data_IF_044542277508
#
_entry.id   IF_044542277508
#
_cell.length_a   1.000
_cell.length_b   1.000
_cell.length_c   1.000
_cell.angle_alpha   90.00
_cell.angle_beta   90.00
_cell.angle_gamma   90.00
#
_symmetry.space_group_name_H-M   'P 1'
#
loop_
_entity.id
_entity.type
_entity.pdbx_description
1 polymer ?
#
# COMPACT_ATOMS: atom_id res chain seq x y z
N UNK A 1 18.29 -33.37 -23.56
CA UNK A 1 19.76 -33.14 -23.35
C UNK A 1 19.99 -33.60 -21.97
N UNK A 2 20.97 -35.22 -21.80
CA UNK A 2 21.07 -35.83 -20.36
C UNK A 2 22.56 -36.28 -20.57
N UNK A 3 23.70 -36.13 -20.11
CA UNK A 3 24.74 -36.33 -20.18
C UNK A 3 25.11 -36.92 -18.30
N UNK A 4 25.15 -38.12 -18.32
CA UNK A 4 25.72 -39.30 -17.19
C UNK A 4 26.95 -39.50 -17.74
N UNK A 5 28.09 -39.32 -16.64
CA UNK A 5 29.37 -39.58 -16.75
C UNK A 5 29.51 -40.54 -15.49
N UNK A 6 29.96 -41.90 -15.25
CA UNK A 6 30.79 -42.45 -14.59
C UNK A 6 32.13 -42.62 -15.01
N UNK A 7 33.26 -42.50 -14.92
CA UNK A 7 34.69 -42.96 -14.70
C UNK A 7 35.17 -43.31 -13.52
N UNK A 8 35.17 -44.39 -13.40
CA UNK A 8 36.53 -44.96 -11.90
C UNK A 8 38.12 -44.26 -12.57
N UNK A 9 38.50 -43.87 -11.78
CA UNK A 9 40.23 -44.45 -11.13
C UNK A 9 40.46 -45.28 -9.85
N UNK A 10 41.13 -46.45 -9.99
CA UNK A 10 41.69 -47.05 -8.94
C UNK A 10 42.62 -46.39 -8.70
N UNK A 11 43.43 -45.97 -7.45
CA UNK A 11 44.69 -45.68 -6.97
C UNK A 11 44.82 -47.05 -5.31
N UNK A 12 45.65 -47.39 -5.30
CA UNK A 12 46.01 -48.43 -4.42
C UNK A 12 46.94 -47.37 -3.16
N UNK A 13 46.07 -47.46 -1.81
CA UNK A 13 47.14 -46.85 -0.70
C UNK A 13 47.37 -48.06 0.03
N UNK A 14 48.80 -47.97 -0.23
CA UNK A 14 49.52 -49.00 0.90
C UNK A 14 48.93 -48.98 2.78
N UNK A 15 49.19 -50.14 3.07
CA UNK A 15 49.45 -49.45 4.86
C UNK A 15 50.55 -49.51 5.11
N UNK A 16 50.66 -48.53 6.17
CA UNK A 16 52.10 -48.28 6.69
C UNK A 16 51.48 -48.01 7.71
N UNK A 17 51.78 -48.49 8.85
CA UNK A 17 51.47 -48.60 10.14
C UNK A 17 52.53 -47.67 10.82
N UNK A 18 52.26 -46.36 11.36
CA UNK A 18 52.57 -45.41 12.11
C UNK A 18 52.38 -45.56 13.57
N UNK A 19 53.21 -45.79 14.60
CA UNK A 19 53.08 -45.18 16.00
C UNK A 19 52.54 -43.80 16.22
N UNK A 20 51.28 -43.64 17.38
CA UNK A 20 51.43 -42.67 17.86
C UNK A 20 51.90 -41.40 18.19
N UNK A 21 51.16 -40.11 17.94
CA UNK A 21 51.32 -39.20 18.76
C UNK A 21 49.94 -38.44 18.84
N UNK A 22 49.69 -38.91 20.04
CA UNK A 22 48.06 -38.27 21.34
C UNK A 22 49.13 -36.83 21.15
N UNK A 23 48.45 -35.39 20.12
CA UNK A 23 48.20 -34.76 20.35
C UNK A 23 46.78 -34.31 21.39
N UNK A 24 46.83 -33.87 22.41
CA UNK A 24 46.53 -34.05 23.40
C UNK A 24 45.46 -32.73 23.06
N UNK A 25 44.49 -33.06 21.91
CA UNK A 25 43.32 -31.61 22.16
C UNK A 25 42.76 -31.41 23.62
N UNK A 26 43.22 -31.05 24.31
CA UNK A 26 42.52 -30.32 25.49
C UNK A 26 41.68 -29.03 24.99
N UNK A 27 40.65 -29.80 24.46
CA UNK A 27 39.11 -28.57 24.05
C UNK A 27 39.25 -28.16 25.29
N UNK A 28 39.83 -26.70 25.62
CA UNK A 28 39.89 -26.34 26.97
C UNK A 28 38.44 -25.26 26.50
N UNK A 29 37.69 -25.54 27.40
CA UNK A 29 36.09 -25.12 27.61
C UNK A 29 36.21 -23.14 27.14
N UNK A 30 37.49 -22.92 28.30
CA UNK A 30 37.93 -20.96 28.11
C UNK A 30 38.63 -21.03 26.67
N UNK A 31 38.74 -21.73 25.50
CA UNK A 31 39.30 -21.47 24.60
C UNK A 31 38.04 -21.04 23.77
N UNK A 32 36.93 -21.95 23.91
CA UNK A 32 35.62 -22.27 22.74
C UNK A 32 34.83 -21.04 23.31
N UNK A 33 34.60 -20.75 24.55
CA UNK A 33 33.88 -19.32 25.18
C UNK A 33 34.56 -17.81 24.64
N UNK A 34 35.92 -17.91 24.40
CA UNK A 34 36.74 -17.11 23.69
C UNK A 34 36.91 -16.86 22.55
N UNK A 35 36.71 -17.50 21.70
CA UNK A 35 36.26 -17.75 20.34
C UNK A 35 34.71 -16.95 19.98
N UNK A 36 33.79 -17.77 20.83
CA UNK A 36 32.42 -17.59 20.82
C UNK A 36 32.44 -15.90 21.03
N UNK A 37 33.16 -15.27 22.25
CA UNK A 37 33.21 -14.09 22.21
C UNK A 37 33.55 -13.20 21.38
N UNK A 38 34.79 -13.48 20.98
CA UNK A 38 35.24 -12.63 19.82
C UNK A 38 34.27 -12.79 18.51
N UNK A 39 33.79 -13.71 18.36
CA UNK A 39 32.76 -13.81 16.72
C UNK A 39 31.64 -12.79 17.34
N UNK A 40 30.95 -12.89 18.69
CA UNK A 40 29.57 -11.92 18.89
C UNK A 40 30.01 -10.21 18.92
N UNK A 41 31.56 -10.08 19.66
CA UNK A 41 32.34 -8.75 19.69
C UNK A 41 32.16 -8.47 18.16
N UNK A 42 32.94 -9.52 16.92
CA UNK A 42 33.14 -9.15 15.45
C UNK A 42 31.96 -8.54 14.70
N UNK A 43 30.82 -9.28 15.31
CA UNK A 43 29.32 -9.10 14.99
C UNK A 43 29.28 -8.47 14.85
N UNK A 44 29.09 -7.67 16.50
CA UNK A 44 28.41 -6.57 16.66
C UNK A 44 29.51 -5.37 16.14
N UNK A 45 30.52 -4.95 16.52
CA UNK A 45 31.57 -4.39 15.19
C UNK A 45 31.30 -4.03 14.09
N UNK A 46 31.03 -4.62 13.39
CA UNK A 46 30.68 -5.06 11.83
C UNK A 46 29.35 -4.56 11.86
N UNK A 47 27.91 -5.38 12.56
CA UNK A 47 26.63 -4.62 12.97
C UNK A 47 26.59 -2.96 12.79
N UNK A 48 27.53 -2.48 13.66
CA UNK A 48 27.61 -1.09 14.07
C UNK A 48 28.10 -0.19 13.10
N UNK A 49 29.08 -0.79 12.61
CA UNK A 49 29.88 0.01 11.39
C UNK A 49 28.51 0.22 9.99
N UNK A 50 28.21 -1.28 9.54
CA UNK A 50 27.11 -0.89 8.66
C UNK A 50 25.46 0.13 9.08
N UNK A 51 25.75 0.46 10.40
CA UNK A 51 24.31 1.51 11.11
C UNK A 51 24.99 2.68 10.70
N UNK A 52 26.46 2.84 10.89
CA UNK A 52 27.01 3.95 10.53
C UNK A 52 27.11 4.14 8.78
N UNK A 53 27.56 3.48 7.83
CA UNK A 53 27.72 3.50 6.41
C UNK A 53 26.03 3.76 6.16
N UNK A 54 25.07 3.27 6.85
CA UNK A 54 23.78 3.08 5.81
C UNK A 54 23.67 4.57 5.28
N UNK A 55 23.02 5.64 5.86
CA UNK A 55 23.01 6.78 5.83
C UNK A 55 23.86 7.59 4.46
N UNK A 56 25.07 6.95 4.38
CA UNK A 56 25.83 7.64 3.69
C UNK A 56 26.09 6.73 1.89
N UNK A 57 25.66 5.57 2.19
CA UNK A 57 25.00 4.82 1.09
C UNK A 57 23.85 5.02 0.32
N UNK A 58 22.36 5.41 0.85
CA UNK A 58 21.45 6.06 0.65
C UNK A 58 21.58 7.52 -0.19
N UNK A 59 22.60 8.42 0.61
CA UNK A 59 22.92 9.34 -0.08
C UNK A 59 23.17 9.83 -1.14
N UNK A 60 24.20 8.81 -1.36
CA UNK A 60 25.16 8.31 -2.58
C UNK A 60 23.86 7.98 -3.66
N UNK A 61 23.19 7.16 -3.66
CA UNK A 61 22.35 6.35 -4.47
C UNK A 61 21.31 7.68 -4.91
N UNK A 62 20.59 7.70 -3.88
CA UNK A 62 19.27 8.68 -4.17
C UNK A 62 19.55 10.67 -3.82
N UNK A 63 20.49 10.76 -3.16
CA UNK A 63 20.58 12.41 -2.66
C UNK A 63 20.27 12.39 -1.07
N UNK A 64 20.65 13.33 -1.07
CA UNK A 64 20.36 14.43 0.22
C UNK A 64 18.93 14.11 0.78
N UNK A 65 17.77 14.47 -0.14
CA UNK A 65 16.72 13.87 0.86
C UNK A 65 15.85 12.65 1.24
N UNK A 66 17.08 11.42 0.91
CA UNK A 66 16.79 10.49 1.29
C UNK A 66 17.39 10.28 2.39
N UNK A 67 18.62 10.44 2.33
CA UNK A 67 19.57 10.50 3.44
C UNK A 67 19.11 10.46 4.55
N UNK A 68 18.34 11.31 4.89
CA UNK A 68 17.99 11.64 6.39
C UNK A 68 16.99 10.74 6.56
N UNK A 69 16.64 9.53 5.63
CA UNK A 69 15.56 8.15 6.38
C UNK A 69 17.04 7.12 6.35
N UNK A 70 18.01 7.27 6.21
CA UNK A 70 19.03 6.10 6.17
C UNK A 70 18.91 5.29 7.00
N UNK A 71 18.67 5.67 8.50
CA UNK A 71 18.25 4.90 9.66
C UNK A 71 16.99 4.15 9.39
N UNK A 72 16.28 4.85 8.82
CA UNK A 72 14.98 4.04 8.58
C UNK A 72 15.01 2.66 7.97
N UNK A 73 15.50 3.52 6.21
CA UNK A 73 15.70 3.14 5.29
C UNK A 73 15.94 1.35 6.19
N UNK A 74 16.91 1.48 6.19
CA UNK A 74 17.77 0.51 6.90
C UNK A 74 16.90 -0.68 7.48
N UNK A 75 16.08 -0.42 8.30
CA UNK A 75 15.41 -1.78 8.63
C UNK A 75 14.28 -1.81 7.96
N UNK A 76 13.57 -0.73 7.23
CA UNK A 76 12.44 -1.07 5.97
C UNK A 76 12.86 -1.91 4.79
N UNK A 77 12.67 -2.94 4.81
CA UNK A 77 13.02 -4.00 3.22
C UNK A 77 11.81 -2.91 2.34
N UNK A 78 10.22 -3.23 2.88
CA UNK A 78 9.30 -2.00 2.07
C UNK A 78 9.68 -1.02 1.18
N UNK A 79 10.64 -0.17 2.38
CA UNK A 79 11.00 0.92 1.93
C UNK A 79 11.87 1.36 0.43
N UNK A 80 12.97 0.10 1.04
CA UNK A 80 13.79 0.37 -0.07
C UNK A 80 13.68 -0.03 -1.06
N UNK A 81 12.34 -0.95 -0.94
CA UNK A 81 11.76 -1.56 -2.60
C UNK A 81 11.30 -0.47 -3.20
N UNK A 82 10.01 0.19 -2.59
CA UNK A 82 9.86 1.55 -2.72
C UNK A 82 10.02 2.39 -3.44
N UNK A 83 11.67 2.77 -2.78
CA UNK A 83 12.31 3.81 -3.36
C UNK A 83 12.93 3.23 -4.41
N UNK A 84 12.88 2.25 -4.52
CA UNK A 84 14.03 1.41 -5.68
C UNK A 84 13.03 1.59 -6.92
N UNK A 85 11.86 1.09 -6.37
CA UNK A 85 10.83 1.10 -7.75
C UNK A 85 10.22 2.70 -8.50
N UNK A 86 9.88 3.54 -7.44
CA UNK A 86 10.23 4.86 -7.46
C UNK A 86 11.46 5.58 -8.73
N UNK A 87 12.35 5.44 -7.94
CA UNK A 87 13.52 6.55 -8.63
C UNK A 87 13.89 5.61 -9.69
N UNK A 88 14.30 4.26 -10.00
CA UNK A 88 14.10 3.79 -11.20
C UNK A 88 13.23 3.30 -11.92
N UNK A 89 12.27 4.37 -12.45
CA UNK A 89 10.68 4.27 -12.83
C UNK A 89 11.24 4.24 -14.22
N UNK A 90 11.40 4.99 -14.94
CA UNK A 90 12.24 4.58 -16.81
C UNK A 90 12.41 3.11 -16.65
N UNK A 91 13.83 2.86 -16.47
CA UNK A 91 14.25 1.55 -16.78
C UNK A 91 13.33 0.25 -16.48
N UNK A 92 12.70 0.59 -15.20
CA UNK A 92 12.08 -0.51 -14.57
C UNK A 92 10.58 -0.58 -15.63
N UNK A 93 9.90 0.41 -15.63
CA UNK A 93 8.49 0.22 -16.89
C UNK A 93 9.28 -0.17 -18.57
N UNK A 94 10.83 0.14 -18.63
CA UNK A 94 11.19 -0.30 -20.20
C UNK A 94 11.40 -1.76 -19.62
N UNK A 95 11.34 -1.93 -18.41
CA UNK A 95 11.88 -3.85 -18.32
C UNK A 95 10.58 -4.58 -18.10
N UNK A 96 9.49 -4.27 -17.34
CA UNK A 96 8.62 -4.83 -17.21
C UNK A 96 7.33 -4.75 -17.34
N UNK A 97 7.14 -3.39 -18.14
CA UNK A 97 6.00 -2.73 -18.91
C UNK A 97 5.70 -1.85 -17.83
N UNK A 98 4.44 -1.23 -18.50
CA UNK A 98 3.93 0.00 -17.91
C UNK A 98 2.54 -0.21 -16.53
N UNK A 99 2.01 -1.72 -17.18
CA UNK A 99 0.62 -1.69 -16.50
C UNK A 99 1.57 -2.72 -15.19
N UNK A 100 2.25 -3.28 -15.37
CA UNK A 100 2.99 -3.99 -14.14
C UNK A 100 3.91 -3.64 -13.71
N UNK A 101 4.45 -2.30 -14.03
CA UNK A 101 5.20 -1.23 -12.96
C UNK A 101 4.27 -0.70 -12.13
N UNK A 102 2.96 0.42 -13.04
CA UNK A 102 2.14 0.45 -12.35
C UNK A 102 1.27 -0.61 -10.91
N UNK A 103 0.84 -1.65 -11.39
CA UNK A 103 0.10 -2.81 -10.25
C UNK A 103 1.41 -3.12 -8.97
N UNK A 104 2.89 -3.58 -9.27
CA UNK A 104 3.76 -3.31 -8.28
C UNK A 104 3.88 -1.94 -7.70
N UNK A 105 4.48 -0.50 -8.52
CA UNK A 105 3.79 0.27 -7.38
C UNK A 105 2.73 0.00 -6.44
N UNK A 106 1.57 -0.14 -6.75
CA UNK A 106 -0.10 0.31 -6.21
C UNK A 106 0.25 -1.21 -4.86
N UNK A 107 0.79 -2.47 -5.20
CA UNK A 107 1.06 -3.17 -4.26
C UNK A 107 2.46 -2.89 -3.30
N UNK A 108 3.29 -2.18 -3.45
CA UNK A 108 4.34 -1.79 -2.64
C UNK A 108 4.22 -0.67 -1.61
N UNK A 109 2.96 0.87 -2.43
CA UNK A 109 2.27 1.31 -1.39
C UNK A 109 1.73 0.92 -1.09
N UNK A 110 0.89 -0.07 -1.05
CA UNK A 110 -0.14 -0.67 -0.41
C UNK A 110 0.85 -1.39 0.89
N UNK A 111 1.41 -1.63 0.57
CA UNK A 111 2.81 -2.68 2.04
C UNK A 111 3.49 -1.75 2.84
N UNK A 112 3.45 -0.78 2.06
CA UNK A 112 4.40 0.58 3.08
C UNK A 112 4.11 1.33 4.01
N UNK A 113 5.04 1.39 5.34
CA UNK A 113 4.30 2.33 6.66
C UNK A 113 4.12 3.78 5.50
N UNK A 114 3.76 4.44 6.79
CA UNK A 114 3.58 5.86 6.57
C UNK A 114 4.80 6.60 6.29
N UNK A 115 5.62 5.87 6.87
CA UNK A 115 7.16 6.27 7.13
C UNK A 115 8.05 6.38 5.93
N UNK A 116 7.83 5.32 5.20
CA UNK A 116 8.41 4.66 3.97
C UNK A 116 7.61 5.86 2.48
N UNK A 117 6.23 5.96 2.65
CA UNK A 117 5.92 7.18 1.90
C UNK A 117 6.48 8.36 2.14
N UNK A 118 6.62 8.39 3.16
CA UNK A 118 7.37 10.02 3.98
C UNK A 118 9.14 9.69 2.99
N UNK A 119 9.43 8.82 3.51
CA UNK A 119 10.95 8.56 2.45
C UNK A 119 10.87 8.99 1.11
N UNK A 120 10.11 8.13 0.69
CA UNK A 120 9.92 8.39 -0.82
C UNK A 120 9.45 9.64 -1.40
N UNK A 121 9.03 10.71 -0.73
CA UNK A 121 9.13 12.18 -0.91
C UNK A 121 7.81 12.68 -1.20
N UNK A 122 6.38 12.10 -0.75
CA UNK A 122 5.39 12.51 -1.15
C UNK A 122 4.64 13.43 0.13
N UNK A 123 4.15 14.45 -0.51
CA UNK A 123 3.61 15.71 0.00
C UNK A 123 2.70 14.93 1.03
N UNK A 124 2.33 15.34 2.30
CA UNK A 124 1.66 15.11 3.67
C UNK A 124 0.14 15.98 3.87
N UNK A 125 -0.58 15.44 4.79
CA UNK A 125 -1.90 16.34 5.12
C UNK A 125 -1.43 17.38 5.67
N UNK A 126 -0.34 17.90 6.18
CA UNK A 126 0.34 18.74 6.93
C UNK A 126 0.75 19.93 5.57
N UNK A 127 0.87 19.31 4.17
CA UNK A 127 1.92 19.82 3.45
C UNK A 127 1.43 19.17 2.27
N UNK A 128 0.53 19.31 1.26
CA UNK A 128 0.37 18.94 0.09
C UNK A 128 1.10 19.30 -1.20
N UNK A 129 1.77 20.60 -0.93
CA UNK A 129 2.20 21.37 -1.66
C UNK A 129 3.88 20.62 -2.27
N UNK A 130 4.33 19.95 -1.21
CA UNK A 130 5.70 19.46 -1.71
C UNK A 130 6.01 18.58 -0.75
N UNK A 131 7.20 17.79 -0.98
CA UNK A 131 7.14 16.37 0.03
C UNK A 131 7.48 16.77 1.44
N UNK A 132 7.23 16.05 1.90
CA UNK A 132 7.80 16.27 3.56
C UNK A 132 9.09 16.54 4.20
N UNK A 133 9.21 17.72 3.88
CA UNK A 133 10.60 18.22 4.70
C UNK A 133 11.24 17.80 5.77
N UNK A 134 10.09 17.59 6.78
CA UNK A 134 10.43 17.45 8.11
C UNK A 134 10.82 16.16 8.77
N UNK A 135 11.45 15.29 8.18
CA UNK A 135 12.08 14.24 8.34
C UNK A 135 11.85 13.79 10.11
N UNK A 136 12.37 14.29 10.73
CA UNK A 136 12.47 14.48 12.23
C UNK A 136 11.25 14.50 12.61
N UNK A 137 10.11 15.03 12.06
CA UNK A 137 8.65 15.18 12.47
C UNK A 137 8.12 13.78 12.60
N UNK A 138 7.86 13.65 10.91
CA UNK A 138 7.53 12.48 9.89
C UNK A 138 7.87 11.12 10.39
N UNK A 139 9.32 10.99 10.99
CA UNK A 139 9.79 9.90 11.14
C UNK A 139 9.25 9.31 13.06
N UNK A 140 8.50 10.14 13.78
CA UNK A 140 8.87 9.89 14.95
C UNK A 140 7.46 9.16 14.97
N UNK A 141 7.11 7.65 15.97
CA UNK A 141 6.35 7.28 16.29
C UNK A 141 5.43 8.36 17.13
N UNK A 142 3.79 8.71 16.91
CA UNK A 142 2.62 9.34 17.48
C UNK A 142 3.08 9.10 18.78
N UNK A 143 3.50 9.74 20.02
CA UNK A 143 3.24 9.72 20.90
C UNK A 143 1.75 9.78 21.57
N UNK A 144 1.21 8.55 22.39
CA UNK A 144 -0.57 8.86 22.34
C UNK A 144 -0.34 8.69 24.03
N UNK A 145 -0.74 9.69 24.56
CA UNK A 145 -0.83 9.16 26.30
C UNK A 145 -1.84 8.15 26.85
N UNK A 146 -0.98 7.42 27.64
CA UNK A 146 -1.79 6.29 28.35
C UNK A 146 -3.52 6.34 28.60
N UNK A 147 -3.92 5.86 27.65
CA UNK A 147 -5.65 5.46 27.84
C UNK A 147 -6.39 6.64 26.78
N UNK A 148 -5.50 7.01 25.73
CA UNK A 148 -6.02 7.62 24.87
C UNK A 148 -6.08 7.10 23.22
N UNK A 149 -7.01 7.21 22.66
CA UNK A 149 -6.86 6.34 20.86
C UNK A 149 -6.94 7.40 20.54
N UNK A 150 -5.66 7.26 19.40
CA UNK A 150 -5.50 8.52 18.04
C UNK A 150 -6.73 8.23 17.51
N UNK A 151 -7.36 9.25 17.32
CA UNK A 151 -8.93 9.63 16.21
C UNK A 151 -8.35 8.60 15.24
N UNK A 152 -9.42 8.42 14.61
CA UNK A 152 -9.41 7.19 13.16
C UNK A 152 -8.82 7.91 11.90
N UNK A 153 -8.35 9.30 12.34
CA UNK A 153 -7.88 10.07 11.95
C UNK A 153 -6.76 11.11 12.30
N UNK A 154 -5.59 10.77 11.82
CA UNK A 154 -4.26 11.36 11.85
C UNK A 154 -4.06 12.80 11.56
N UNK A 155 -5.54 13.73 11.77
CA UNK A 155 -5.00 14.98 11.82
C UNK A 155 -4.68 15.99 12.98
N UNK A 156 -3.79 16.99 12.54
CA UNK A 156 -3.33 17.94 13.64
C UNK A 156 -1.97 18.17 13.96
N UNK A 157 -1.57 18.30 15.46
CA UNK A 157 0.22 19.18 15.27
C UNK A 157 0.76 17.76 16.30
N UNK A 158 -0.17 16.59 16.44
CA UNK A 158 0.86 15.16 16.95
C UNK A 158 2.15 14.68 15.62
N UNK A 159 3.62 14.89 16.13
CA UNK A 159 4.63 14.68 15.13
C UNK A 159 3.96 12.94 15.09
N UNK A 160 4.86 12.79 13.60
CA UNK A 160 4.67 11.36 13.38
C UNK A 160 3.11 11.39 12.41
N UNK A 161 1.99 11.49 13.42
CA UNK A 161 0.37 11.47 12.70
C UNK A 161 -0.15 12.12 11.10
N UNK A 162 0.46 11.48 10.36
CA UNK A 162 0.24 11.73 8.71
C UNK A 162 -0.68 10.53 8.91
N UNK A 163 -1.74 10.87 8.02
CA UNK A 163 -3.04 10.02 7.70
C UNK A 163 -3.10 10.17 6.42
N UNK A 164 -2.50 11.22 5.12
CA UNK A 164 -2.77 10.89 4.07
C UNK A 164 -1.22 11.34 3.19
N UNK A 165 -0.77 10.95 2.13
CA UNK A 165 0.54 11.33 1.35
C UNK A 165 -0.39 11.53 0.29
N UNK A 166 0.34 12.60 -0.55
CA UNK A 166 -0.44 13.04 -2.15
C UNK A 166 0.68 13.19 -3.01
N UNK A 167 0.98 12.97 -3.77
CA UNK A 167 1.89 13.64 -4.91
C UNK A 167 0.77 13.67 -6.04
N UNK A 168 0.95 15.22 -6.49
CA UNK A 168 0.36 15.87 -7.61
C UNK A 168 0.77 16.24 -8.83
N UNK A 169 2.37 16.00 -8.82
CA UNK A 169 3.30 16.22 -9.61
C UNK A 169 3.83 15.08 -10.39
N UNK A 170 3.53 13.95 -10.42
CA UNK A 170 4.23 12.89 -11.36
C UNK A 170 2.71 12.54 -12.27
N UNK A 171 3.06 11.98 -13.30
CA UNK A 171 2.10 11.13 -14.14
C UNK A 171 1.28 10.33 -13.21
N UNK A 172 1.39 9.37 -11.96
CA UNK A 172 0.70 8.42 -11.13
C UNK A 172 0.08 9.32 -10.00
N UNK A 173 0.00 10.46 -10.29
CA UNK A 173 -1.14 11.50 -9.28
C UNK A 173 -1.72 10.49 -7.74
N UNK A 174 -0.51 10.04 -7.22
CA UNK A 174 -0.64 9.54 -5.79
C UNK A 174 -1.60 9.75 -4.86
N UNK A 175 -2.78 9.25 -4.11
CA UNK A 175 -3.16 9.33 -2.98
C UNK A 175 -3.19 8.00 -2.03
N UNK A 176 -2.24 7.96 -0.79
CA UNK A 176 -2.29 7.08 0.23
C UNK A 176 -2.89 7.14 1.65
N UNK A 177 -3.65 6.77 2.26
CA UNK A 177 -4.17 6.85 3.32
C UNK A 177 -4.12 5.82 4.25
N UNK A 178 -4.32 6.46 5.44
CA UNK A 178 -3.87 5.29 6.54
C UNK A 178 -4.66 5.54 7.55
N UNK A 179 -5.16 3.97 8.50
CA UNK A 179 -5.69 4.63 9.73
C UNK A 179 -4.94 4.41 11.08
N UNK A 180 -5.23 4.58 12.10
CA UNK A 180 -4.61 4.58 13.49
C UNK A 180 -3.46 2.81 13.53
N UNK A 181 -2.37 3.01 13.95
CA UNK A 181 -1.28 1.79 13.85
C UNK A 181 -0.63 1.86 12.72
N UNK A 182 -0.50 2.56 11.45
CA UNK A 182 -0.26 2.56 10.73
C UNK A 182 -0.35 1.66 9.55
N UNK A 183 -1.45 1.58 9.95
CA UNK A 183 -2.49 0.19 8.93
C UNK A 183 -2.91 1.10 7.70
N UNK A 184 -2.47 0.70 6.66
CA UNK A 184 -2.62 0.84 5.35
C UNK A 184 -4.21 0.97 4.93
N UNK A 185 -5.41 2.35 4.63
CA UNK A 185 -6.17 2.16 3.84
C UNK A 185 -6.43 2.13 2.36
N UNK A 186 -5.96 2.77 1.77
CA UNK A 186 -6.52 3.34 0.61
C UNK A 186 -4.71 3.66 -0.31
N UNK A 187 -4.59 2.86 -1.30
CA UNK A 187 -3.58 3.28 -2.38
C UNK A 187 -4.81 4.30 -3.52
N UNK A 188 -4.57 5.16 -4.19
CA UNK A 188 -5.13 5.53 -5.67
C UNK A 188 -4.31 6.16 -6.41
N UNK A 189 -3.67 5.65 -7.34
CA UNK A 189 -3.11 6.16 -8.32
C UNK A 189 -3.87 6.36 -9.72
N UNK A 190 -3.69 7.55 -10.02
CA UNK A 190 -4.47 8.38 -10.83
C UNK A 190 -3.55 8.47 -12.37
N UNK A 191 -3.74 7.60 -13.13
CA UNK A 191 -2.58 7.79 -14.50
C UNK A 191 -3.37 8.85 -14.79
N UNK A 192 -2.38 9.85 -15.83
CA UNK A 192 -3.15 10.88 -16.60
C UNK A 192 -4.66 11.21 -16.96
N UNK A 193 -5.21 10.31 -17.21
CA UNK A 193 -6.87 9.44 -17.69
C UNK A 193 -7.65 8.50 -16.60
N UNK A 194 -8.71 9.45 -15.60
CA UNK A 194 -9.12 8.81 -14.13
C UNK A 194 -9.59 7.07 -14.99
N UNK A 195 -10.06 6.95 -16.28
CA UNK A 195 -10.49 5.38 -16.54
C UNK A 195 -8.89 4.31 -16.72
N UNK A 196 -7.70 5.21 -16.40
CA UNK A 196 -6.87 4.25 -16.00
C UNK A 196 -6.23 4.30 -15.09
N UNK A 197 -6.59 4.81 -13.51
CA UNK A 197 -6.62 4.90 -12.44
C UNK A 197 -7.21 3.38 -11.53
N UNK A 198 -6.29 3.25 -10.18
CA UNK A 198 -5.95 2.17 -9.93
C UNK A 198 -6.40 2.15 -8.42
N UNK A 199 -7.08 1.93 -8.20
CA UNK A 199 -6.91 1.49 -6.10
C UNK A 199 -7.37 0.17 -5.77
N UNK A 200 -6.70 0.27 -4.48
CA UNK A 200 -6.19 -0.59 -3.73
C UNK A 200 -7.19 -0.44 -2.23
N UNK A 201 -7.86 -1.27 -1.65
CA UNK A 201 -8.38 -0.75 -0.20
C UNK A 201 -7.91 -2.08 0.89
N UNK A 202 -7.16 -1.81 1.91
CA UNK A 202 -6.58 -2.41 2.76
C UNK A 202 -5.77 -3.28 1.88
N UNK A 203 -5.28 -3.07 0.76
CA UNK A 203 -4.11 -4.16 0.02
C UNK A 203 -4.75 -4.76 -1.09
N UNK A 204 -6.04 -5.09 -1.03
CA UNK A 204 -6.90 -5.62 -2.34
C UNK A 204 -7.23 -4.37 -3.73
N UNK A 205 -7.03 -5.05 -4.54
CA UNK A 205 -7.21 -4.65 -6.10
C UNK A 205 -8.91 -4.40 -5.75
N UNK A 206 -9.36 -3.00 -6.18
CA UNK A 206 -10.96 -2.32 -6.32
C UNK A 206 -11.27 -1.74 -7.37
N UNK A 207 -12.16 -1.89 -7.98
CA UNK A 207 -12.75 -1.25 -9.21
C UNK A 207 -12.24 -1.45 -10.86
N UNK A 208 -11.82 -2.51 -10.59
CA UNK A 208 -10.80 -2.94 -12.28
C UNK A 208 -12.23 -2.90 -13.25
N UNK A 209 -11.62 -1.52 -14.20
CA UNK A 209 -12.14 -1.93 -15.52
C UNK A 209 -13.47 -0.65 -14.99
N UNK A 210 -13.12 0.17 -13.99
CA UNK A 210 -14.55 1.27 -13.60
C UNK A 210 -13.34 2.31 -13.67
N UNK A 211 -14.01 3.44 -14.44
CA UNK A 211 -13.61 4.75 -14.26
C UNK A 211 -13.96 5.39 -12.64
N UNK A 212 -12.64 5.95 -12.39
CA UNK A 212 -12.64 6.26 -11.03
C UNK A 212 -12.34 7.71 -10.56
N UNK A 213 -12.94 8.20 -10.01
CA UNK A 213 -13.03 10.01 -9.67
C UNK A 213 -11.93 10.01 -8.26
N UNK A 214 -11.53 11.47 -8.92
CA UNK A 214 -10.87 11.63 -7.99
C UNK A 214 -11.18 11.51 -6.62
N UNK A 215 -10.71 10.80 -5.80
CA UNK A 215 -10.73 10.83 -4.17
C UNK A 215 -12.34 10.00 -3.78
N UNK A 216 -11.74 9.45 -2.81
CA UNK A 216 -13.10 8.60 -1.66
C UNK A 216 -12.86 8.97 -0.64
N UNK A 217 -13.80 8.46 0.43
CA UNK A 217 -13.98 8.82 1.69
C UNK A 217 -14.09 7.51 2.01
N UNK A 218 -14.39 7.42 3.86
CA UNK A 218 -14.50 5.83 4.71
C UNK A 218 -15.53 6.80 5.05
N UNK A 219 -16.96 5.31 5.60
CA UNK A 219 -17.65 5.44 6.46
C UNK A 219 -17.19 4.77 7.22
N UNK A 220 -16.49 5.02 8.87
CA UNK A 220 -16.03 4.49 9.66
C UNK A 220 -14.82 3.90 9.32
N UNK A 221 -14.51 2.34 9.59
CA UNK A 221 -13.39 1.70 9.53
C UNK A 221 -13.40 0.78 8.29
N UNK A 222 -14.80 0.46 7.92
CA UNK A 222 -14.78 -0.79 6.90
C UNK A 222 -15.74 -0.53 5.85
N UNK A 223 -16.15 0.35 5.35
CA UNK A 223 -16.38 0.92 4.02
C UNK A 223 -15.65 2.09 3.38
N UNK A 224 -14.96 1.67 2.51
CA UNK A 224 -14.18 2.76 1.11
C UNK A 224 -15.31 3.17 0.26
N UNK A 225 -15.68 4.53 0.48
CA UNK A 225 -16.82 4.33 -0.87
C UNK A 225 -15.97 5.68 -1.99
N UNK A 226 -16.11 5.17 -3.23
CA UNK A 226 -15.44 6.45 -3.95
C UNK A 226 -16.69 6.30 -5.30
N UNK A 227 -16.61 7.77 -5.76
CA UNK A 227 -17.57 7.82 -7.17
C UNK A 227 -16.57 7.16 -8.37
N UNK A 228 -17.63 6.40 -9.34
CA UNK A 228 -17.30 5.91 -10.55
C UNK A 228 -18.37 6.82 -11.65
N UNK A 229 -17.39 6.73 -13.17
CA UNK A 229 -18.79 6.99 -14.56
C UNK A 229 -19.95 6.77 -14.13
N UNK A 230 -20.85 7.44 -14.31
CA UNK A 230 -22.52 7.31 -14.50
C UNK A 230 -23.02 6.66 -15.67
N UNK A 231 -23.99 6.06 -15.58
CA UNK A 231 -24.61 5.23 -16.65
C UNK A 231 -24.27 6.35 -17.83
N UNK A 232 -23.78 5.78 -18.95
CA UNK A 232 -24.01 6.27 -20.26
C UNK A 232 -25.80 6.85 -20.73
N UNK A 233 -26.55 5.91 -20.27
CA UNK A 233 -27.83 6.36 -20.85
C UNK A 233 -28.81 7.09 -20.05
N UNK A 234 -27.98 7.81 -18.73
CA UNK A 234 -29.26 8.07 -17.99
C UNK A 234 -29.81 9.82 -18.94
N UNK A 235 -30.88 9.96 -18.22
CA UNK A 235 -31.66 11.15 -19.02
C UNK A 235 -30.55 12.35 -18.74
N UNK A 236 -30.23 13.16 -17.22
CA UNK A 236 -29.81 13.77 -16.33
C UNK A 236 -27.72 13.94 -17.18
N UNK A 237 -27.68 12.65 -17.83
CA UNK A 237 -26.01 12.09 -18.22
C UNK A 237 -25.90 13.93 -19.22
N UNK A 238 -24.86 14.20 -19.06
CA UNK A 238 -23.87 15.46 -19.94
C UNK A 238 -22.25 15.40 -19.75
N UNK A 239 -21.77 16.40 -20.48
CA UNK A 239 -20.32 16.87 -20.03
C UNK A 239 -20.20 17.50 -18.76
N UNK A 240 -20.06 17.71 -17.75
CA UNK A 240 -20.08 18.17 -16.49
C UNK A 240 -18.96 18.98 -16.77
N UNK A 241 -19.30 20.62 -15.92
CA UNK A 241 -18.68 21.44 -16.03
C UNK A 241 -17.19 21.50 -16.01
N UNK A 242 -16.54 22.19 -16.60
CA UNK A 242 -15.26 22.22 -16.85
C UNK A 242 -14.43 22.24 -14.97
N UNK A 243 -13.86 21.06 -14.64
CA UNK A 243 -13.07 20.87 -13.40
C UNK A 243 -13.26 19.94 -12.48
N UNK A 244 -15.06 19.21 -12.89
CA UNK A 244 -15.33 17.94 -12.31
C UNK A 244 -15.33 16.87 -13.63
N UNK A 245 -14.91 15.90 -13.08
CA UNK A 245 -14.39 14.49 -14.42
C UNK A 245 -15.85 14.23 -15.36
N UNK A 246 -15.67 15.29 -16.54
CA UNK A 246 -16.99 14.89 -17.33
C UNK A 246 -18.47 14.09 -17.02
N UNK A 247 -18.38 13.55 -16.03
CA UNK A 247 -20.11 12.90 -16.05
C UNK A 247 -20.96 13.77 -14.79
N UNK A 248 -21.69 14.21 -14.95
CA UNK A 248 -22.98 15.21 -14.51
C UNK A 248 -23.34 14.51 -13.04
N UNK A 249 -23.83 13.20 -13.78
CA UNK A 249 -24.56 11.91 -12.58
C UNK A 249 -23.24 10.76 -12.80
N UNK A 250 -23.23 10.27 -11.63
CA UNK A 250 -22.18 9.14 -11.01
C UNK A 250 -22.97 8.22 -10.42
N UNK A 251 -22.37 6.96 -10.75
CA UNK A 251 -22.16 5.80 -9.79
C UNK A 251 -21.70 5.99 -8.70
N UNK A 252 -21.81 5.02 -7.75
CA UNK A 252 -21.33 4.81 -6.38
C UNK A 252 -20.54 3.52 -6.08
N UNK A 253 -19.32 3.28 -6.32
CA UNK A 253 -18.77 1.85 -5.66
C UNK A 253 -18.64 2.19 -4.34
N UNK A 254 -18.83 1.27 -3.40
CA UNK A 254 -18.64 0.75 -2.24
C UNK A 254 -17.77 -0.48 -1.58
N UNK A 255 -16.80 -0.46 -1.43
CA UNK A 255 -15.97 -1.67 -0.50
C UNK A 255 -16.35 -1.74 0.72
N UNK A 256 -16.71 -3.13 0.89
CA UNK A 256 -16.38 -3.47 2.29
C UNK A 256 -15.29 -4.13 2.72
N UNK A 257 -13.71 -3.28 3.39
CA UNK A 257 -12.69 -3.91 3.45
C UNK A 257 -12.82 -4.80 4.69
N UNK A 258 -14.00 -4.84 5.23
CA UNK A 258 -13.81 -6.31 6.46
C UNK A 258 -14.33 -7.78 5.43
N UNK A 259 -15.18 -7.90 4.49
CA UNK A 259 -15.03 -8.93 4.02
C UNK A 259 -14.79 -8.80 2.25
N UNK A 260 -13.80 -7.78 1.80
CA UNK A 260 -13.25 -7.76 0.74
C UNK A 260 -14.84 -7.59 -0.53
N UNK A 261 -15.73 -7.17 -0.47
CA UNK A 261 -17.05 -7.43 -1.31
C UNK A 261 -17.30 -6.00 -1.91
N UNK A 262 -17.64 -5.93 -3.13
CA UNK A 262 -17.69 -4.79 -3.69
C UNK A 262 -19.15 -4.54 -4.56
N UNK A 263 -19.59 -3.52 -3.82
CA UNK A 263 -21.36 -2.97 -4.31
C UNK A 263 -20.85 -1.67 -4.99
N UNK A 264 -21.70 -1.74 -5.88
CA UNK A 264 -21.68 -0.58 -7.36
C UNK A 264 -23.30 -0.22 -7.48
N UNK A 265 -23.78 0.74 -6.98
CA UNK A 265 -24.43 1.60 -6.80
C UNK A 265 -25.16 2.47 -8.10
N UNK A 266 -25.83 2.38 -8.93
CA UNK A 266 -25.81 3.23 -10.35
C UNK A 266 -27.37 3.93 -10.24
N UNK A 267 -27.46 4.93 -10.33
CA UNK A 267 -28.48 5.92 -10.13
C UNK A 267 -29.66 5.67 -11.31
N UNK A 268 -30.92 5.13 -11.07
CA UNK A 268 -31.96 5.18 -11.95
C UNK A 268 -32.03 6.25 -12.56
N UNK A 269 -32.92 6.71 -14.15
CA UNK A 269 -33.26 7.71 -14.61
C UNK A 269 -33.81 8.73 -13.83
N UNK A 270 -34.78 8.32 -13.13
CA UNK A 270 -35.28 10.00 -12.12
C UNK A 270 -34.73 10.18 -11.02
N UNK A 271 -32.88 9.42 -10.53
CA UNK A 271 -32.30 9.97 -9.63
C UNK A 271 -31.11 10.31 -9.88
N UNK A 272 -30.82 12.06 -9.29
CA UNK A 272 -29.79 12.96 -9.47
C UNK A 272 -28.56 12.74 -8.85
N UNK A 273 -27.65 11.78 -9.22
CA UNK A 273 -26.81 11.39 -7.87
C UNK A 273 -25.48 12.79 -8.62
N UNK A 274 -25.33 13.51 -8.08
CA UNK A 274 -24.03 14.24 -8.34
C UNK A 274 -22.83 14.38 -7.50
N UNK A 275 -22.96 13.83 -5.96
CA UNK A 275 -22.09 13.32 -5.19
C UNK A 275 -22.64 12.59 -3.90
N UNK A 276 -22.77 11.60 -4.57
CA UNK A 276 -23.82 10.58 -3.95
C UNK A 276 -22.79 10.49 -2.59
N UNK A 277 -23.25 10.22 -1.41
CA UNK A 277 -22.75 9.81 -0.27
C UNK A 277 -23.50 8.57 0.79
N UNK A 278 -22.48 7.65 1.46
CA UNK A 278 -22.98 6.66 2.23
C UNK A 278 -23.11 7.45 3.52
N UNK A 279 -23.87 6.56 4.38
CA UNK A 279 -23.91 6.38 5.74
C UNK A 279 -24.23 5.41 6.15
N UNK A 280 -23.75 4.82 7.03
CA UNK A 280 -23.97 4.21 7.83
C UNK A 280 -24.52 3.74 9.07
N UNK A 281 -26.10 3.63 9.34
CA UNK A 281 -26.97 3.28 10.63
C UNK A 281 -27.44 2.20 10.80
N UNK A 282 -27.39 1.71 12.05
CA UNK A 282 -29.07 0.48 12.05
C UNK A 282 -28.67 -0.71 11.56
N UNK A 283 -27.45 -0.85 11.51
CA UNK A 283 -27.24 -2.29 10.26
C UNK A 283 -27.47 -1.87 8.70
N UNK A 284 -27.33 -0.72 8.31
CA UNK A 284 -28.11 -0.35 6.79
C UNK A 284 -27.17 0.76 6.39
N UNK A 285 -27.09 0.59 4.97
CA UNK A 285 -26.03 1.45 4.16
C UNK A 285 -27.56 2.03 3.54
N UNK A 286 -27.20 3.90 3.62
CA UNK A 286 -27.69 5.08 3.33
C UNK A 286 -27.47 5.66 2.57
N UNK A 287 -27.86 5.67 0.94
CA UNK A 287 -26.81 6.91 -0.17
C UNK A 287 -27.85 7.98 -0.29
N UNK A 288 -27.43 9.11 -0.24
CA UNK A 288 -27.93 10.22 -0.27
C UNK A 288 -27.61 10.84 -2.08
N UNK A 289 -28.26 11.56 -2.87
CA UNK A 289 -27.80 12.28 -3.88
C UNK A 289 -26.73 13.26 -3.94
N UNK A 290 -26.73 13.43 -2.55
CA UNK A 290 -25.75 14.85 -2.51
C UNK A 290 -25.16 15.08 -0.98
N UNK A 291 -24.50 15.70 -0.62
CA UNK A 291 -23.99 15.80 0.94
C UNK A 291 -24.72 16.89 1.30
N UNK A 292 -25.63 17.49 0.76
CA UNK A 292 -26.43 18.94 1.01
C UNK A 292 -27.59 17.93 1.32
N UNK A 293 -28.20 16.93 0.38
CA UNK A 293 -29.21 16.08 1.00
C UNK A 293 -29.03 15.23 2.16
N UNK A 294 -28.11 14.81 2.91
CA UNK A 294 -27.61 13.98 3.79
C UNK A 294 -27.89 15.28 4.97
N UNK A 295 -27.01 16.30 4.68
CA UNK A 295 -27.01 17.50 5.82
C UNK A 295 -28.47 18.37 6.29
N UNK A 296 -29.14 18.01 5.14
CA UNK A 296 -30.66 18.51 5.31
C UNK A 296 -31.28 17.91 6.55
N UNK A 297 -30.94 16.72 6.10
CA UNK A 297 -31.57 15.58 6.79
C UNK A 297 -33.14 15.08 5.61
N UNK A 298 -32.60 14.91 4.40
CA UNK A 298 -33.33 14.48 3.65
C UNK A 298 -33.86 12.85 3.45
N UNK A 299 -34.38 12.53 2.40
CA UNK A 299 -34.56 10.99 2.35
C UNK A 299 -33.28 10.80 1.60
N UNK A 300 -32.83 9.03 1.79
CA UNK A 300 -32.06 8.32 1.08
C UNK A 300 -32.77 8.07 -0.28
N UNK A 301 -31.73 7.86 -1.37
CA UNK A 301 -32.19 7.29 -2.85
C UNK A 301 -32.22 5.78 -2.60
N UNK A 302 -31.35 5.43 -1.47
CA UNK A 302 -31.32 3.91 -1.36
C UNK A 302 -31.24 3.40 0.03
N UNK A 303 -31.74 2.71 0.53
CA UNK A 303 -31.36 1.61 1.76
C UNK A 303 -31.46 0.39 1.45
N UNK A 304 -29.83 -0.22 1.63
CA UNK A 304 -29.77 -1.48 1.40
C UNK A 304 -28.98 -2.41 3.05
N UNK A 305 -29.39 -3.53 3.55
CA UNK A 305 -28.92 -4.19 4.28
C UNK A 305 -27.48 -4.65 4.29
N UNK A 306 -26.13 -4.02 5.46
CA UNK A 306 -25.03 -4.02 5.19
C UNK A 306 -24.64 -5.61 5.28
N UNK A 307 -25.23 -6.48 6.28
CA UNK A 307 -25.16 -7.97 6.58
C UNK A 307 -25.49 -8.93 5.94
N UNK A 308 -26.18 -8.55 4.71
CA UNK A 308 -26.71 -9.82 3.91
C UNK A 308 -26.01 -10.49 3.27
N UNK A 309 -26.31 -11.60 2.55
CA UNK A 309 -25.61 -12.24 2.04
C UNK A 309 -25.83 -12.24 0.42
N UNK A 310 -24.67 -11.61 -0.18
CA UNK A 310 -24.98 -11.62 -1.54
C UNK A 310 -25.80 -12.94 -2.13
N UNK A 311 -26.92 -12.72 -2.55
CA UNK A 311 -28.11 -13.77 -3.40
C UNK A 311 -27.36 -13.86 -4.07
N UNK A 312 -26.64 -15.77 -4.46
CA UNK A 312 -25.90 -15.52 -5.37
C UNK A 312 -26.98 -15.91 -6.53
N UNK A 313 -26.25 -15.42 -7.51
CA UNK A 313 -26.70 -15.54 -8.81
C UNK A 313 -27.27 -16.24 -9.58
N UNK A 314 -28.40 -16.57 -9.83
CA UNK A 314 -28.92 -18.19 -10.27
C UNK A 314 -28.57 -17.90 -11.45
N UNK A 315 -28.27 -17.64 -12.23
CA UNK A 315 -28.13 -17.92 -13.70
C UNK A 315 -26.41 -17.94 -14.51
N UNK A 316 -26.14 -19.70 -13.82
CA UNK A 316 -25.23 -20.20 -14.72
C UNK A 316 -26.29 -21.28 -14.75
N UNK A 317 -26.96 -21.08 -15.70
CA UNK A 317 -28.30 -22.22 -15.88
C UNK A 317 -26.92 -23.28 -16.97
N UNK A 318 -26.81 -24.51 -16.25
CA UNK A 318 -26.52 -26.16 -16.95
C UNK A 318 -26.08 -25.80 -18.79
N UNK A 319 -26.22 -26.28 -19.46
CA UNK A 319 -27.13 -26.40 -20.84
C UNK A 319 -26.38 -27.58 -20.83
N UNK A 320 -27.97 -27.97 -20.91
CA UNK A 320 -28.24 -29.46 -21.57
C UNK A 320 -27.70 -29.82 -21.99
N UNK A 321 -27.41 -30.94 -22.09
CA UNK A 321 -26.80 -31.89 -23.23
C UNK A 321 -28.23 -32.36 -24.40
N UNK A 322 -28.09 -31.77 -25.43
CA UNK A 322 -29.15 -32.35 -26.50
C UNK A 322 -28.00 -32.77 -27.84
#
# INVERSE_FOLDING_TARGET
MKWSWRAKSKAETKAEDGEGTETGLECDAESIGRRIQRRTDAAGEAAAAAERAAPMLVAERWGGRVAEWGHWLARSPTGVDLIHWWFDEAELTALVGEDRYVERLGELLSQASARDIAAMGLGCTRRVDRACRFAEVCSQDPVVPPGEKLASHRHGEVPGACSSFIDCFSKHEIDVTFADGDRHRSVLLFRDHPGEARLWVDGVRVGEGEWLDKGGFWEGERFFTIRIEGPEDHPEQGIGAMGNQLCTIVSLLIHDAQRGTTRILVPEATESWTDPVLAVRDGAGWVYPTREARAAGGAPDRVFLLDEPEADDPEAGDPEAG
#
